data_IF_756946795037
#
_entry.id   IF_756946795037
#
_cell.length_a   1.000
_cell.length_b   1.000
_cell.length_c   1.000
_cell.angle_alpha   90.00
_cell.angle_beta   90.00
_cell.angle_gamma   90.00
#
_symmetry.space_group_name_H-M   'P 1'
#
loop_
_entity.id
_entity.type
_entity.pdbx_description
1 polymer ?
#
# COMPACT_ATOMS: atom_id res chain seq x y z
N UNK A 1 4.52 2.95 20.26
CA UNK A 1 4.15 2.66 18.75
C UNK A 1 3.12 4.02 18.95
N UNK A 2 3.31 5.31 18.08
CA UNK A 2 2.13 6.14 18.04
C UNK A 2 1.76 6.53 16.88
N UNK A 3 0.60 6.20 16.73
CA UNK A 3 -0.41 6.62 15.72
C UNK A 3 -1.31 7.83 15.51
N UNK A 4 -0.94 8.63 14.13
CA UNK A 4 -1.19 9.57 13.61
C UNK A 4 -1.77 9.37 12.13
N UNK A 5 -2.64 10.84 12.47
CA UNK A 5 -3.69 11.08 10.80
C UNK A 5 -2.26 10.90 9.64
N UNK A 6 -2.10 10.64 8.62
CA UNK A 6 -1.66 10.43 7.14
C UNK A 6 -1.84 11.82 6.64
N UNK A 7 -0.78 12.44 6.27
CA UNK A 7 -0.48 14.16 5.41
C UNK A 7 -0.58 13.52 4.19
N UNK A 8 -0.12 14.47 3.10
CA UNK A 8 0.07 14.69 2.16
C UNK A 8 1.38 13.82 1.82
N UNK A 9 2.50 14.95 2.94
CA UNK A 9 3.88 14.37 2.81
C UNK A 9 3.97 13.00 3.13
N UNK A 10 3.36 12.25 3.70
CA UNK A 10 3.56 11.22 3.89
C UNK A 10 3.29 10.17 2.71
N UNK A 11 2.28 10.62 1.45
CA UNK A 11 1.68 9.68 0.24
C UNK A 11 3.45 8.87 -0.35
N UNK A 12 4.25 9.10 -0.65
CA UNK A 12 5.41 8.53 -0.95
C UNK A 12 5.85 7.71 -0.33
N UNK A 13 5.65 7.33 0.98
CA UNK A 13 6.02 6.21 2.10
C UNK A 13 5.38 5.52 2.37
N UNK A 14 4.04 5.90 1.95
CA UNK A 14 2.47 5.07 2.76
C UNK A 14 2.59 4.15 0.73
N UNK A 15 2.75 4.80 0.16
CA UNK A 15 2.62 3.89 -1.63
C UNK A 15 3.98 2.82 -1.51
N UNK A 16 5.05 3.69 -1.28
CA UNK A 16 5.83 2.27 -1.46
C UNK A 16 5.87 0.77 -0.49
N UNK A 17 5.47 1.37 0.98
CA UNK A 17 4.91 0.63 2.35
C UNK A 17 3.51 -0.41 1.45
N UNK A 18 2.63 -0.04 1.16
CA UNK A 18 1.28 -0.73 1.00
C UNK A 18 1.92 -1.60 -0.34
N UNK A 19 2.04 -0.76 -1.34
CA UNK A 19 2.52 -2.00 -2.36
C UNK A 19 3.57 -3.16 -1.87
N UNK A 20 4.59 -2.46 -1.36
CA UNK A 20 5.76 -3.75 -0.98
C UNK A 20 4.65 -5.30 0.29
N UNK A 21 3.32 -4.34 0.27
CA UNK A 21 3.04 -5.78 1.40
C UNK A 21 2.26 -6.54 0.72
N UNK A 22 1.94 -6.36 -0.56
CA UNK A 22 1.34 -7.49 -1.87
C UNK A 22 2.94 -7.80 -2.70
N UNK A 23 3.11 -8.70 -1.90
CA UNK A 23 4.10 -9.91 -1.95
C UNK A 23 4.37 -10.49 -3.67
N UNK A 24 5.18 -9.77 -4.43
CA UNK A 24 5.89 -10.31 -5.49
C UNK A 24 7.00 -11.54 -4.63
N UNK A 25 7.75 -12.11 -5.66
CA UNK A 25 8.82 -13.19 -5.52
C UNK A 25 9.12 -13.36 -3.78
N UNK A 26 9.16 -12.57 -3.42
CA UNK A 26 9.25 -13.20 -1.50
C UNK A 26 8.26 -14.51 -0.89
N UNK A 27 7.22 -13.76 -1.36
CA UNK A 27 5.78 -14.98 -1.29
C UNK A 27 5.69 -16.19 -1.88
N UNK A 28 6.54 -16.33 -2.93
CA UNK A 28 6.83 -17.87 -3.67
C UNK A 28 7.51 -18.96 -2.73
N UNK A 29 8.27 -18.26 -1.53
CA UNK A 29 9.14 -18.78 -0.53
C UNK A 29 7.77 -19.07 0.82
N UNK A 30 6.82 -19.17 0.95
CA UNK A 30 5.67 -20.18 1.40
C UNK A 30 5.01 -21.32 0.61
N UNK A 31 3.90 -21.80 1.52
CA UNK A 31 4.00 -22.99 0.95
C UNK A 31 2.50 -22.55 0.28
N UNK A 32 1.88 -21.58 0.82
CA UNK A 32 0.60 -21.00 -0.14
C UNK A 32 0.86 -19.47 -0.59
N UNK A 33 1.05 -19.03 -1.81
CA UNK A 33 1.25 -17.90 -2.79
C UNK A 33 0.32 -17.98 -3.70
N UNK A 34 -0.47 -16.51 -3.65
CA UNK A 34 -1.11 -16.36 -4.86
C UNK A 34 -0.74 -15.63 -5.36
N UNK A 35 0.58 -15.02 -5.44
CA UNK A 35 1.57 -14.65 -6.54
C UNK A 35 1.40 -14.44 -7.63
N UNK A 36 1.12 -15.65 -8.35
CA UNK A 36 0.79 -16.04 -9.38
C UNK A 36 -0.72 -15.80 -10.07
N UNK A 37 -1.80 -15.63 -8.98
CA UNK A 37 -3.56 -15.09 -9.36
C UNK A 37 -3.58 -13.46 -9.13
N UNK A 38 -2.60 -13.25 -8.14
CA UNK A 38 -2.52 -11.32 -7.93
C UNK A 38 -1.02 -10.88 -8.70
N UNK A 39 -1.22 -10.09 -9.22
CA UNK A 39 0.45 -9.44 -9.52
C UNK A 39 0.03 -7.90 -9.86
N UNK A 40 1.11 -7.23 -9.59
CA UNK A 40 0.69 -5.70 -10.09
C UNK A 40 0.70 -4.85 -8.94
N UNK A 41 0.57 -3.29 -9.39
CA UNK A 41 0.88 -2.18 -8.41
C UNK A 41 -0.54 -2.09 -7.86
N UNK A 42 -0.76 -2.01 -6.35
CA UNK A 42 -2.18 -1.81 -5.81
C UNK A 42 -2.67 -0.69 -5.44
N UNK A 43 -1.87 0.32 -5.46
CA UNK A 43 -2.31 1.92 -5.03
C UNK A 43 -0.81 2.81 -5.85
N UNK A 44 -1.78 3.77 -6.35
CA UNK A 44 -0.73 5.19 -6.86
C UNK A 44 -0.24 5.92 -5.83
N UNK A 45 0.92 6.94 -5.92
CA UNK A 45 0.71 8.52 -5.97
C UNK A 45 -0.51 9.06 -5.37
N UNK A 46 -0.82 9.25 -6.71
CA UNK A 46 -2.68 10.03 -6.82
C UNK A 46 -3.58 9.50 -6.05
N UNK A 47 -3.79 8.40 -6.60
CA UNK A 47 -4.90 7.20 -5.56
C UNK A 47 -4.56 7.90 -4.11
N UNK A 48 -3.69 7.37 -3.40
CA UNK A 48 -3.38 8.14 -2.24
C UNK A 48 -3.70 9.36 -1.61
N UNK A 49 -3.15 10.26 -2.70
CA UNK A 49 -3.70 11.37 -2.51
C UNK A 49 -4.87 12.33 -1.99
N UNK A 50 -5.23 11.46 -3.18
CA UNK A 50 -7.36 11.73 -3.26
C UNK A 50 -7.74 10.95 -1.90
N UNK A 51 -7.29 9.81 -1.78
CA UNK A 51 -7.71 8.93 -0.42
C UNK A 51 -7.74 10.09 0.92
N UNK A 52 -6.74 10.42 1.00
CA UNK A 52 -6.03 11.34 2.48
C UNK A 52 -7.24 12.60 2.32
N UNK A 53 -7.57 13.44 0.71
CA UNK A 53 -8.08 14.30 0.49
C UNK A 53 -9.67 14.05 1.29
N UNK A 54 -10.04 12.81 0.44
CA UNK A 54 -11.82 12.48 1.16
C UNK A 54 -12.25 13.17 2.25
N UNK A 55 -13.33 13.71 2.62
CA UNK A 55 -14.32 14.02 3.90
C UNK A 55 -14.58 13.17 4.72
N UNK A 56 -13.58 12.87 5.78
CA UNK A 56 -14.33 11.87 6.71
C UNK A 56 -13.14 10.51 6.51
N UNK A 57 -11.86 10.47 5.78
CA UNK A 57 -11.01 10.02 5.79
C UNK A 57 -10.26 9.89 7.19
N UNK A 58 -10.39 8.21 8.13
CA UNK A 58 -9.77 8.61 9.19
C UNK A 58 -9.28 7.23 9.08
#
# INVERSE_FOLDING_TARGET
MNIREATKEDVTALNQLVNSAYRGDSSRKGWTTEADLLDGIRTSVDSLAEMIDRPNAV
#
